data_IF_826231111472
#
_entry.id   IF_826231111472
#
_cell.length_a   1.000
_cell.length_b   1.000
_cell.length_c   1.000
_cell.angle_alpha   90.00
_cell.angle_beta   90.00
_cell.angle_gamma   90.00
#
_symmetry.space_group_name_H-M   'P 1'
#
loop_
_entity.id
_entity.type
_entity.pdbx_description
1 polymer ?
#
# COMPACT_ATOMS: atom_id res chain seq x y z
N UNK A 1 -2.78 -10.52 22.30
CA UNK A 1 -2.42 -10.94 20.87
C UNK A 1 -0.61 -10.86 21.05
N UNK A 2 -0.61 -11.74 20.22
CA UNK A 2 1.13 -12.20 20.30
C UNK A 2 1.52 -12.47 19.10
N UNK A 3 2.49 -12.14 18.29
CA UNK A 3 3.19 -12.31 17.21
C UNK A 3 4.15 -12.45 17.06
N UNK A 4 4.62 -13.79 16.73
CA UNK A 4 5.64 -14.31 16.72
C UNK A 4 6.61 -14.06 15.10
N UNK A 5 7.94 -14.69 15.27
CA UNK A 5 8.46 -14.23 13.78
C UNK A 5 8.52 -15.84 13.18
N UNK A 6 7.82 -15.61 11.64
CA UNK A 6 7.17 -16.81 10.50
C UNK A 6 6.04 -16.31 9.98
N UNK A 7 6.13 -17.74 8.83
CA UNK A 7 4.38 -17.27 8.12
C UNK A 7 3.10 -17.48 9.27
N UNK A 8 2.48 -16.78 9.10
CA UNK A 8 1.00 -16.65 9.71
C UNK A 8 0.00 -16.85 8.99
N UNK A 9 -0.80 -17.41 9.70
CA UNK A 9 -2.19 -16.85 9.23
C UNK A 9 -2.98 -16.17 9.87
N UNK A 10 -3.67 -15.16 9.70
CA UNK A 10 -4.60 -13.72 10.64
C UNK A 10 -5.68 -14.03 10.10
N UNK A 11 -6.43 -13.50 11.03
CA UNK A 11 -7.93 -13.30 10.85
C UNK A 11 -8.16 -11.73 10.75
N UNK A 12 -8.86 -10.86 10.77
CA UNK A 12 -9.22 -9.48 10.49
C UNK A 12 -9.21 -8.65 11.65
N UNK A 13 -9.11 -9.35 12.70
CA UNK A 13 -8.77 -8.81 13.95
C UNK A 13 -7.15 -9.02 14.43
N UNK A 14 -6.62 -9.58 13.59
CA UNK A 14 -5.33 -9.77 13.89
C UNK A 14 -4.36 -8.96 13.11
N UNK A 15 -4.51 -9.13 11.40
CA UNK A 15 -4.29 -8.24 10.60
C UNK A 15 -4.62 -6.62 11.03
N UNK A 16 -5.25 -6.49 11.24
CA UNK A 16 -5.66 -4.63 11.99
C UNK A 16 -4.88 -4.42 12.97
N UNK A 17 -4.54 -5.07 14.04
CA UNK A 17 -3.77 -5.05 15.12
C UNK A 17 -2.30 -5.11 14.33
N UNK A 18 -2.15 -6.16 13.97
CA UNK A 18 -0.41 -6.38 13.27
C UNK A 18 -0.09 -4.90 12.37
N UNK A 19 -1.19 -4.58 11.42
CA UNK A 19 -1.19 -3.35 10.35
C UNK A 19 -0.76 -2.26 10.99
N UNK A 20 -1.20 -2.10 12.73
CA UNK A 20 -1.72 -0.93 13.51
C UNK A 20 -0.15 -0.61 14.58
N UNK A 21 0.04 -1.58 14.62
CA UNK A 21 1.61 -1.60 15.35
C UNK A 21 2.63 -0.56 14.98
N UNK A 22 3.04 0.27 16.16
CA UNK A 22 4.05 1.18 16.04
C UNK A 22 5.32 0.79 17.08
N UNK A 23 4.64 0.80 18.49
CA UNK A 23 6.17 1.26 19.58
C UNK A 23 6.68 -0.22 20.03
N UNK A 24 6.17 -1.59 19.60
CA UNK A 24 6.97 -2.53 19.59
C UNK A 24 8.05 -2.92 18.61
N UNK A 25 8.23 -2.14 17.27
CA UNK A 25 9.06 -2.38 16.87
C UNK A 25 9.88 -0.97 16.76
N UNK A 26 11.27 -1.19 17.92
CA UNK A 26 12.00 -0.18 18.24
C UNK A 26 12.93 0.30 17.49
N UNK A 27 13.10 -0.38 16.14
CA UNK A 27 14.54 -0.33 15.40
C UNK A 27 13.83 0.82 13.90
N UNK A 28 12.33 0.35 13.97
CA UNK A 28 12.33 0.54 12.13
C UNK A 28 10.83 1.97 12.50
N UNK A 29 9.96 2.17 13.70
CA UNK A 29 9.40 3.09 13.76
C UNK A 29 7.63 3.17 13.06
N UNK A 30 7.84 4.14 12.28
CA UNK A 30 6.46 4.32 11.30
C UNK A 30 6.80 3.52 9.87
N UNK A 31 8.22 3.46 9.18
CA UNK A 31 8.86 2.44 8.08
C UNK A 31 8.07 1.14 8.68
N UNK A 32 8.71 1.15 9.31
CA UNK A 32 8.24 -0.75 10.24
C UNK A 32 6.62 -0.82 9.59
N UNK A 33 5.91 -0.24 9.97
CA UNK A 33 4.30 -0.01 10.36
C UNK A 33 3.87 -0.02 8.54
N UNK A 34 4.50 1.12 7.98
CA UNK A 34 4.21 0.98 6.71
C UNK A 34 5.07 -0.48 5.76
N UNK A 35 5.99 -1.16 6.42
CA UNK A 35 6.21 -2.51 5.51
C UNK A 35 5.37 -3.32 5.89
N UNK A 36 4.32 -3.63 7.32
CA UNK A 36 3.77 -4.65 7.64
C UNK A 36 2.00 -3.74 7.01
N UNK A 37 1.96 -2.53 6.67
CA UNK A 37 0.74 -2.41 5.84
C UNK A 37 0.91 -2.68 4.39
N UNK A 38 1.81 -2.70 3.96
CA UNK A 38 2.45 -3.90 2.34
C UNK A 38 1.83 -4.54 2.23
N UNK A 39 2.49 -5.63 3.56
CA UNK A 39 2.44 -6.92 3.57
C UNK A 39 0.83 -7.50 3.98
N UNK A 40 0.21 -6.94 4.30
CA UNK A 40 -1.41 -7.70 4.30
C UNK A 40 -1.82 -6.76 3.63
N UNK A 41 -2.07 -5.67 2.82
CA UNK A 41 -2.41 -5.62 1.20
C UNK A 41 -2.02 -6.76 0.37
N UNK A 42 -0.55 -7.21 -0.19
CA UNK A 42 0.21 -8.16 -0.70
C UNK A 42 -0.68 -9.58 -0.39
N UNK A 43 -0.97 -10.10 1.59
CA UNK A 43 -1.68 -10.83 1.22
C UNK A 43 -3.32 -10.83 0.99
N UNK A 44 -3.87 -10.12 1.49
CA UNK A 44 -5.10 -9.39 1.01
C UNK A 44 -5.29 -10.25 -0.76
N UNK A 45 -4.45 -9.13 -1.77
CA UNK A 45 -4.53 -9.50 -3.06
C UNK A 45 -4.19 -10.98 -3.29
N UNK A 46 -3.68 -11.51 -2.73
CA UNK A 46 -2.77 -13.08 -2.75
C UNK A 46 -4.59 -13.97 -2.27
N UNK A 47 -4.67 -13.61 -1.32
CA UNK A 47 -6.34 -14.10 -1.02
C UNK A 47 -7.44 -14.14 -1.71
N UNK A 48 -7.30 -12.93 -2.47
CA UNK A 48 -8.70 -12.33 -3.31
C UNK A 48 -8.33 -13.57 -4.80
N UNK A 49 -6.60 -13.87 -5.37
CA UNK A 49 -6.74 -14.68 -6.60
C UNK A 49 -6.94 -16.04 -6.39
N UNK A 50 -6.95 -16.60 -4.92
CA UNK A 50 -7.12 -17.84 -4.66
C UNK A 50 -8.40 -18.32 -5.29
N UNK A 51 -7.94 -19.88 -6.00
CA UNK A 51 -8.79 -19.99 -6.73
C UNK A 51 -10.38 -20.40 -5.75
N UNK A 52 -10.24 -20.15 -4.32
CA UNK A 52 -11.56 -20.75 -3.53
C UNK A 52 -11.97 -19.18 -3.08
N UNK A 53 -11.52 -18.00 -3.60
CA UNK A 53 -12.36 -16.68 -3.72
C UNK A 53 -12.58 -16.17 -4.83
N UNK A 54 -12.68 -16.61 -6.03
CA UNK A 54 -13.87 -16.54 -7.37
C UNK A 54 -14.91 -16.88 -6.95
N UNK A 55 -15.27 -18.13 -6.35
CA UNK A 55 -16.66 -18.33 -5.90
C UNK A 55 -17.66 -16.91 -4.98
N UNK A 56 -16.63 -16.42 -4.55
CA UNK A 56 -16.98 -15.16 -3.36
C UNK A 56 -17.07 -13.83 -3.80
N UNK A 57 -16.83 -13.51 -5.38
CA UNK A 57 -16.77 -12.26 -5.52
C UNK A 57 -17.79 -11.28 -5.27
N UNK A 58 -18.99 -11.86 -5.77
CA UNK A 58 -19.83 -11.07 -5.57
C UNK A 58 -20.48 -10.49 -3.94
N UNK A 59 -19.92 -11.39 -2.96
CA UNK A 59 -20.14 -11.26 -1.41
C UNK A 59 -18.93 -10.03 -1.02
N UNK A 60 -17.55 -10.60 -1.61
CA UNK A 60 -16.61 -9.35 -1.60
C UNK A 60 -17.17 -7.62 -1.73
N UNK A 61 -17.17 -8.24 -3.19
CA UNK A 61 -18.10 -6.30 -3.38
C UNK A 61 -19.05 -5.70 -3.02
N UNK A 62 -20.12 -6.65 -2.73
CA UNK A 62 -20.79 -5.82 -1.53
C UNK A 62 -20.31 -5.48 -0.18
N UNK A 63 -19.63 -6.63 0.17
CA UNK A 63 -19.12 -5.76 1.47
C UNK A 63 -17.85 -5.18 1.46
N UNK A 64 -17.29 -4.56 0.58
CA UNK A 64 -16.61 -3.37 0.22
C UNK A 64 -17.15 -2.35 -0.09
N UNK A 65 -18.44 -2.15 -0.88
CA UNK A 65 -19.42 -1.17 -1.10
C UNK A 65 -19.23 -0.46 0.15
N UNK A 66 -20.00 -1.09 1.30
CA UNK A 66 -20.62 -0.73 2.51
C UNK A 66 -19.31 -0.16 3.07
N UNK A 67 -18.43 -0.60 3.12
CA UNK A 67 -17.19 -0.28 4.17
C UNK A 67 -15.71 0.58 3.23
N UNK A 68 -15.86 0.57 1.92
CA UNK A 68 -14.89 0.90 1.34
C UNK A 68 -15.67 2.28 -0.12
N UNK A 69 -15.21 3.54 -0.08
CA UNK A 69 -15.34 4.63 -1.06
C UNK A 69 -14.06 4.44 -1.81
N UNK A 70 -14.77 4.53 -2.73
CA UNK A 70 -13.85 4.26 -4.33
C UNK A 70 -14.29 4.85 -5.76
N UNK A 71 -13.59 5.42 -6.42
CA UNK A 71 -13.98 5.69 -7.74
C UNK A 71 -13.79 5.00 -8.59
N UNK A 72 -13.19 3.92 -8.55
CA UNK A 72 -13.59 2.27 -8.89
C UNK A 72 -14.57 1.83 -9.10
N UNK A 73 -14.90 1.81 -10.59
CA UNK A 73 -16.39 1.13 -11.21
C UNK A 73 -16.10 -0.55 -10.94
N UNK A 74 -17.72 -0.95 -10.45
CA UNK A 74 -17.68 -2.47 -10.27
C UNK A 74 -16.68 -3.17 -11.67
N UNK A 75 -17.31 -2.25 -13.05
CA UNK A 75 -16.46 -3.39 -14.13
C UNK A 75 -15.01 -2.95 -14.24
N UNK A 76 -14.50 -1.54 -13.84
CA UNK A 76 -13.17 -1.70 -14.12
C UNK A 76 -12.45 -2.40 -13.21
N UNK A 77 -12.67 -2.38 -11.38
CA UNK A 77 -12.52 -3.31 -10.58
C UNK A 77 -12.27 -5.06 -11.00
N UNK A 78 -13.52 -5.14 -11.97
CA UNK A 78 -13.46 -6.76 -12.26
C UNK A 78 -12.43 -7.14 -13.27
N UNK A 79 -12.31 -5.88 -13.91
CA UNK A 79 -11.03 -5.95 -15.27
C UNK A 79 -9.72 -5.94 -14.76
N UNK A 80 -9.34 -4.85 -13.77
CA UNK A 80 -8.25 -4.87 -12.49
C UNK A 80 -7.94 -6.23 -12.12
N UNK A 81 -8.91 -6.79 -11.78
CA UNK A 81 -9.14 -8.34 -11.03
C UNK A 81 -8.66 -9.11 -12.22
N UNK A 82 -8.95 -8.82 -13.62
CA UNK A 82 -8.68 -10.27 -14.54
C UNK A 82 -7.55 -10.24 -14.60
N UNK A 83 -6.66 -8.46 -14.75
CA UNK A 83 -5.53 -8.83 -15.44
C UNK A 83 -4.40 -8.57 -14.50
N UNK A 84 -4.45 -9.01 -12.93
CA UNK A 84 -3.61 -9.05 -12.21
C UNK A 84 -2.95 -10.28 -12.54
N UNK A 85 -2.02 -10.50 -12.24
CA UNK A 85 -1.05 -11.84 -12.44
C UNK A 85 -1.45 -12.52 -11.59
N UNK A 86 -1.14 -13.95 -11.67
CA UNK A 86 -1.78 -15.09 -10.36
C UNK A 86 -0.54 -15.16 -9.03
N UNK A 87 0.52 -14.68 -9.70
CA UNK A 87 1.73 -14.07 -8.45
C UNK A 87 1.46 -12.34 -8.68
N UNK A 88 1.17 -11.96 -7.55
CA UNK A 88 1.20 -10.88 -7.40
C UNK A 88 2.44 -10.07 -6.65
N UNK A 89 3.00 -11.19 -5.86
CA UNK A 89 4.39 -10.57 -5.28
C UNK A 89 5.50 -10.21 -5.66
N UNK A 90 5.76 -10.97 -6.79
CA UNK A 90 6.61 -10.41 -7.49
C UNK A 90 6.61 -9.47 -8.34
N UNK A 91 6.09 -8.71 -8.73
CA UNK A 91 5.67 -7.76 -9.15
C UNK A 91 5.59 -6.51 -8.32
N UNK A 92 5.63 -6.39 -7.39
CA UNK A 92 5.32 -5.05 -6.34
C UNK A 92 7.15 -4.51 -6.10
N UNK A 93 6.95 -3.90 -6.32
CA UNK A 93 8.34 -2.39 -6.19
C UNK A 93 8.34 -1.13 -5.20
N UNK A 94 8.62 -1.40 -4.16
CA UNK A 94 8.08 -0.70 -2.92
C UNK A 94 8.70 0.63 -3.41
N UNK A 95 8.45 2.06 -3.63
CA UNK A 95 8.87 2.99 -3.67
C UNK A 95 9.19 3.43 -2.03
N UNK A 96 10.31 4.63 -1.86
CA UNK A 96 10.08 4.90 -0.54
C UNK A 96 10.73 6.75 -0.69
N UNK A 97 10.10 7.51 -0.06
CA UNK A 97 10.28 8.82 -0.25
C UNK A 97 10.85 9.19 0.81
N UNK A 98 12.35 9.48 0.40
CA UNK A 98 13.22 10.25 1.30
C UNK A 98 13.09 11.21 1.82
N UNK A 99 13.61 12.29 3.47
CA UNK A 99 12.89 13.02 3.83
C UNK A 99 13.40 12.95 5.67
N UNK A 100 13.59 13.85 6.50
CA UNK A 100 14.15 14.48 7.64
C UNK A 100 13.04 14.53 8.43
N UNK A 101 12.96 14.53 9.52
CA UNK A 101 11.43 14.95 10.52
C UNK A 101 12.36 16.19 10.82
N UNK A 102 11.10 17.24 11.17
CA UNK A 102 11.30 18.46 11.22
C UNK A 102 10.16 18.69 12.33
N UNK A 103 11.04 19.57 13.34
CA UNK A 103 9.71 20.29 13.98
C UNK A 103 9.51 22.14 13.92
N UNK A 104 8.34 22.06 12.86
CA UNK A 104 7.97 23.74 13.00
C UNK A 104 6.42 24.15 13.78
N UNK A 105 6.94 25.25 14.15
CA UNK A 105 5.64 25.92 14.75
C UNK A 105 5.55 24.86 16.29
N UNK A 106 6.42 23.66 16.75
CA UNK A 106 5.80 22.84 18.10
C UNK A 106 5.14 21.89 17.08
N UNK A 107 4.94 21.49 15.85
CA UNK A 107 3.94 20.19 15.47
C UNK A 107 5.45 19.70 14.27
N UNK A 108 5.59 18.16 14.74
CA UNK A 108 6.47 17.55 13.55
C UNK A 108 6.00 17.49 11.96
N UNK A 109 6.98 17.49 11.85
CA UNK A 109 6.72 17.19 10.02
C UNK A 109 7.71 16.05 9.40
N UNK A 110 7.38 15.36 8.74
CA UNK A 110 8.20 14.60 7.66
C UNK A 110 8.64 15.29 6.41
N UNK A 111 9.46 16.14 6.01
CA UNK A 111 10.01 17.35 5.08
C UNK A 111 10.49 16.50 3.96
N UNK A 112 10.06 15.70 3.25
CA UNK A 112 10.21 15.21 2.03
C UNK A 112 11.65 15.67 0.85
N UNK A 113 12.84 15.49 0.66
CA UNK A 113 13.69 15.93 0.42
C UNK A 113 12.98 16.26 -1.44
N UNK A 114 13.47 17.01 -1.72
CA UNK A 114 12.73 17.67 -3.09
C UNK A 114 13.27 16.63 -4.42
N UNK A 115 14.98 16.16 -4.19
CA UNK A 115 15.35 14.95 -4.80
C UNK A 115 14.34 13.82 -5.19
N UNK A 116 14.13 13.07 -3.62
CA UNK A 116 13.49 11.96 -3.99
C UNK A 116 11.87 11.90 -4.76
N UNK A 117 11.70 13.20 -4.04
CA UNK A 117 10.41 13.52 -4.39
C UNK A 117 10.21 13.37 -6.27
N UNK A 118 11.36 14.21 -6.95
CA UNK A 118 11.45 14.02 -8.23
C UNK A 118 12.15 12.93 -8.81
N UNK A 119 12.40 11.82 -7.97
CA UNK A 119 13.15 10.60 -8.81
C UNK A 119 12.23 9.57 -8.80
N UNK A 120 11.06 9.43 -7.22
CA UNK A 120 9.76 8.97 -7.90
C UNK A 120 8.86 9.38 -8.41
N UNK A 121 8.25 10.33 -8.72
CA UNK A 121 7.81 11.44 -9.49
C UNK A 121 7.91 10.36 -10.74
N UNK A 122 9.13 10.58 -11.32
CA UNK A 122 10.39 10.25 -12.41
C UNK A 122 9.43 8.88 -12.71
N UNK A 123 10.10 7.88 -12.00
CA UNK A 123 9.55 6.24 -11.59
C UNK A 123 8.40 5.87 -12.27
N UNK A 124 7.33 6.93 -11.11
CA UNK A 124 5.81 6.35 -11.45
C UNK A 124 5.22 7.12 -12.91
N UNK A 125 5.88 7.82 -13.42
CA UNK A 125 5.60 8.03 -14.76
C UNK A 125 6.05 7.51 -15.74
N UNK A 126 7.43 6.93 -15.51
CA UNK A 126 7.60 5.78 -16.59
C UNK A 126 7.24 4.86 -16.65
N UNK A 127 6.45 4.25 -15.23
CA UNK A 127 5.51 3.18 -14.88
C UNK A 127 4.24 3.23 -16.00
N UNK A 128 3.43 4.57 -15.92
CA UNK A 128 2.47 5.08 -16.36
C UNK A 128 2.52 5.55 -17.77
N UNK A 129 3.86 5.21 -18.57
CA UNK A 129 3.77 6.24 -19.65
C UNK A 129 3.58 7.35 -20.12
N UNK A 130 3.76 7.85 -19.49
CA UNK A 130 3.75 9.39 -19.07
C UNK A 130 5.21 10.46 -19.44
N UNK A 131 4.67 11.55 -20.18
CA UNK A 131 5.94 12.43 -20.40
C UNK A 131 6.39 12.92 -18.80
N UNK A 132 7.70 12.64 -19.16
CA UNK A 132 8.49 13.11 -17.81
C UNK A 132 8.87 14.74 -17.57
N UNK A 133 8.47 15.28 -18.06
CA UNK A 133 8.84 17.09 -18.34
C UNK A 133 7.91 17.99 -17.42
N UNK A 134 6.66 17.14 -16.91
CA UNK A 134 6.07 17.58 -15.82
C UNK A 134 5.95 17.78 -14.48
N UNK A 135 7.57 17.08 -14.26
CA UNK A 135 7.76 16.96 -12.89
C UNK A 135 8.60 18.14 -12.46
N UNK A 136 7.58 18.31 -11.06
CA UNK A 136 8.50 19.47 -10.43
C UNK A 136 8.41 21.13 -10.87
N UNK A 137 7.58 21.22 -11.12
CA UNK A 137 7.35 23.23 -11.28
C UNK A 137 7.01 23.31 -9.47
N UNK A 138 7.77 23.59 -8.82
CA UNK A 138 7.38 24.21 -7.59
C UNK A 138 6.54 25.39 -8.16
N UNK A 139 5.70 25.46 -7.45
CA UNK A 139 4.99 27.07 -7.78
C UNK A 139 5.73 28.04 -7.10
N UNK A 140 6.72 28.51 -8.15
CA UNK A 140 7.32 29.83 -7.66
C UNK A 140 6.84 31.36 -7.00
#
# INVERSE_FOLDING_TARGET
MYFTKGEQHFDGQEALAYSRMRKRDKKNGDFGRQERQRQVLTAILKEIKSPKSILKTDTYAKEFSKNIRTNIGMRDALSLYSSLPKDITTHIEPLKCDGENEKINGVYYYVADQKSVEDISFEIRNHLGLKVDQVGKAIQ
#
